data_IF_370481319139
#
_entry.id   IF_370481319139
#
_cell.length_a   1.000
_cell.length_b   1.000
_cell.length_c   1.000
_cell.angle_alpha   90.00
_cell.angle_beta   90.00
_cell.angle_gamma   90.00
#
_symmetry.space_group_name_H-M   'P 1'
#
loop_
_entity.id
_entity.type
_entity.pdbx_description
1 polymer ?
#
# COMPACT_ATOMS: atom_id res chain seq x y z
N UNK A 1 3.80 -1.34 -13.64
CA UNK A 1 2.73 -0.84 -14.28
C UNK A 1 1.67 -1.84 -12.95
N UNK A 2 0.69 -0.68 -12.38
CA UNK A 2 -0.24 -1.77 -11.66
C UNK A 2 -1.37 -2.30 -12.91
N UNK A 3 -1.56 -3.39 -13.01
CA UNK A 3 -2.62 -4.14 -13.66
C UNK A 3 -3.81 -4.07 -13.11
N UNK A 4 -4.92 -4.20 -13.52
CA UNK A 4 -6.17 -4.78 -13.51
C UNK A 4 -6.49 -5.93 -12.90
N UNK A 5 -5.58 -6.86 -13.05
CA UNK A 5 -5.81 -8.11 -12.68
C UNK A 5 -5.12 -7.81 -10.75
N UNK A 6 -3.95 -7.27 -11.07
CA UNK A 6 -3.15 -6.86 -9.49
C UNK A 6 -3.64 -6.30 -9.10
N UNK A 7 -4.66 -5.31 -9.61
CA UNK A 7 -5.80 -4.59 -8.42
C UNK A 7 -6.43 -5.21 -7.44
N UNK A 8 -7.25 -6.22 -8.39
CA UNK A 8 -8.54 -7.07 -8.10
C UNK A 8 -7.76 -8.15 -7.28
N UNK A 9 -6.75 -8.72 -7.31
CA UNK A 9 -5.61 -9.85 -6.34
C UNK A 9 -5.47 -9.01 -5.01
N UNK A 10 -5.03 -7.86 -5.35
CA UNK A 10 -4.29 -6.91 -4.36
C UNK A 10 -5.75 -6.25 -3.19
N UNK A 11 -6.89 -6.45 -3.82
CA UNK A 11 -8.17 -5.94 -3.10
C UNK A 11 -8.39 -6.77 -2.69
N UNK A 12 -8.46 -8.27 -3.28
CA UNK A 12 -8.71 -9.53 -2.20
C UNK A 12 -8.11 -9.49 -0.99
N UNK A 13 -6.54 -9.16 -1.18
CA UNK A 13 -5.95 -9.89 -0.07
C UNK A 13 -6.06 -8.91 0.79
N UNK A 14 -6.17 -7.07 0.75
CA UNK A 14 -6.37 -6.21 1.73
C UNK A 14 -7.73 -6.68 2.62
N UNK A 15 -8.80 -7.27 1.90
CA UNK A 15 -9.95 -7.61 2.62
C UNK A 15 -10.18 -8.84 3.54
N UNK A 16 -9.06 -10.14 2.97
CA UNK A 16 -8.98 -10.99 3.91
C UNK A 16 -7.72 -10.72 5.08
N UNK A 17 -7.06 -9.37 5.20
CA UNK A 17 -5.62 -8.78 5.60
C UNK A 17 -6.05 -8.72 7.55
N UNK A 18 -6.82 -9.54 8.35
CA UNK A 18 -7.34 -8.89 9.43
C UNK A 18 -7.25 -7.91 9.87
N UNK A 19 -5.20 -7.18 9.73
CA UNK A 19 -5.04 -6.26 10.41
C UNK A 19 -4.75 -4.96 9.24
N UNK A 20 -5.40 -4.94 8.55
CA UNK A 20 -5.58 -4.14 7.17
C UNK A 20 -6.09 -2.85 7.44
N UNK A 21 -5.03 -1.65 6.93
CA UNK A 21 -5.87 -0.02 7.10
C UNK A 21 -6.46 0.12 6.02
N UNK A 22 -7.46 0.73 5.46
CA UNK A 22 -7.83 1.54 3.99
C UNK A 22 -6.85 2.08 3.51
N UNK A 23 -6.16 2.79 4.37
CA UNK A 23 -4.73 3.76 3.90
C UNK A 23 -4.06 2.82 3.02
N UNK A 24 -3.83 1.77 3.26
CA UNK A 24 -3.02 0.96 1.92
C UNK A 24 -3.58 0.34 0.54
N UNK A 25 -5.16 0.38 0.21
CA UNK A 25 -6.01 0.70 -1.10
C UNK A 25 -5.19 1.36 -2.30
N UNK A 26 -5.27 1.16 -2.87
CA UNK A 26 -4.23 1.66 -3.92
C UNK A 26 -5.62 3.08 -4.52
N UNK A 27 -6.94 2.99 -4.15
CA UNK A 27 -7.92 4.33 -4.40
C UNK A 27 -7.27 5.15 -3.52
N UNK A 28 -6.62 4.91 -2.01
CA UNK A 28 -6.23 6.00 -0.99
C UNK A 28 -5.12 6.69 -1.64
N UNK A 29 -4.70 5.87 -2.50
CA UNK A 29 -2.88 6.66 -3.69
C UNK A 29 -3.67 7.38 -4.72
N UNK A 30 -4.88 6.93 -4.92
CA UNK A 30 -5.62 7.87 -6.13
C UNK A 30 -5.88 9.49 -5.68
N UNK A 31 -6.43 9.53 -4.14
CA UNK A 31 -6.81 10.46 -3.63
C UNK A 31 -5.26 11.41 -3.35
N UNK A 32 -4.26 10.70 -3.33
CA UNK A 32 -2.75 11.39 -2.76
C UNK A 32 -2.12 11.91 -4.30
N UNK A 33 -2.80 12.42 -5.47
CA UNK A 33 -2.25 12.80 -6.61
C UNK A 33 -1.16 13.27 -6.42
N UNK A 34 -0.33 13.77 -5.54
CA UNK A 34 1.21 14.37 -5.62
C UNK A 34 2.53 13.86 -4.98
N UNK A 35 2.11 12.43 -4.81
CA UNK A 35 2.41 11.32 -4.56
C UNK A 35 2.75 10.64 -5.37
N UNK A 36 4.40 9.82 -5.69
CA UNK A 36 4.17 8.69 -6.06
C UNK A 36 3.17 7.37 -5.70
N UNK A 37 2.55 6.95 -6.42
CA UNK A 37 2.75 5.30 -5.97
C UNK A 37 3.49 4.11 -6.38
N UNK A 38 3.65 3.14 -5.54
CA UNK A 38 4.64 2.16 -6.04
C UNK A 38 3.89 0.97 -5.03
N UNK A 39 4.00 -0.25 -5.13
CA UNK A 39 3.64 -1.09 -4.71
C UNK A 39 4.28 -2.44 -4.64
N UNK A 40 5.04 -2.82 -3.24
CA UNK A 40 5.58 -3.44 -2.93
C UNK A 40 4.88 -4.84 -2.68
N UNK A 41 5.08 -6.16 -3.46
CA UNK A 41 4.50 -7.40 -3.20
C UNK A 41 5.47 -8.35 -2.89
N UNK A 42 4.91 -9.54 -1.80
CA UNK A 42 5.99 -10.72 -1.67
C UNK A 42 4.74 -11.72 -2.12
N UNK A 43 5.57 -12.92 -2.94
CA UNK A 43 4.78 -13.89 -3.35
C UNK A 43 5.47 -15.28 -2.44
N UNK A 44 4.52 -15.99 -2.21
CA UNK A 44 4.95 -17.58 -1.96
C UNK A 44 4.63 -18.12 -3.29
N UNK A 45 5.38 -19.56 -2.95
CA UNK A 45 5.57 -20.54 -3.67
C UNK A 45 4.75 -20.69 -4.82
N UNK A 46 3.26 -20.33 -4.16
CA UNK A 46 2.31 -20.47 -5.76
C UNK A 46 1.90 -18.98 -6.05
N UNK A 47 2.70 -18.39 -5.78
CA UNK A 47 2.56 -17.27 -6.46
C UNK A 47 1.07 -15.74 -5.93
N UNK A 48 0.94 -16.55 -4.79
CA UNK A 48 0.00 -15.73 -3.62
C UNK A 48 0.96 -14.69 -2.74
N UNK A 49 -0.27 -13.61 -3.17
CA UNK A 49 0.47 -12.12 -2.31
C UNK A 49 0.46 -12.94 -0.54
N UNK A 50 1.61 -12.91 0.13
CA UNK A 50 1.93 -13.23 1.60
C UNK A 50 1.98 -11.46 2.12
N UNK A 51 2.21 -10.83 1.88
CA UNK A 51 2.73 -9.29 2.09
C UNK A 51 2.82 -8.72 1.11
N UNK A 52 2.01 -7.36 1.17
CA UNK A 52 2.27 -6.13 0.66
C UNK A 52 2.34 -4.75 1.21
N UNK A 53 2.82 -3.86 0.78
CA UNK A 53 2.59 -2.51 1.21
C UNK A 53 2.84 -1.73 -0.09
N UNK A 54 1.83 -0.89 0.27
CA UNK A 54 1.45 0.13 -0.94
C UNK A 54 2.66 1.64 -0.07
N UNK A 55 3.22 1.99 -1.39
CA UNK A 55 4.03 2.88 -0.73
C UNK A 55 3.75 4.26 -1.51
N UNK A 56 3.58 5.66 -0.98
CA UNK A 56 3.42 6.91 -0.97
C UNK A 56 4.76 7.74 -1.25
N UNK A 57 5.27 8.03 -2.10
CA UNK A 57 6.81 8.75 -2.33
C UNK A 57 6.34 9.73 -2.79
N UNK A 58 7.01 11.06 -1.91
CA UNK A 58 6.93 12.44 -2.58
C UNK A 58 8.20 13.21 -2.37
N UNK A 59 8.96 13.93 -3.46
CA UNK A 59 9.92 14.34 -3.22
C UNK A 59 9.33 15.67 -2.55
N UNK A 60 10.26 16.19 -0.95
CA UNK A 60 10.36 17.04 -0.67
C UNK A 60 11.15 17.92 -1.11
N UNK A 61 10.65 19.38 -2.17
CA UNK A 61 11.77 20.35 -1.82
C UNK A 61 12.22 21.36 -0.62
N UNK A 62 11.79 21.16 0.28
CA UNK A 62 11.81 21.91 1.46
C UNK A 62 11.20 21.26 3.04
N UNK A 63 11.95 21.61 4.31
CA UNK A 63 11.87 20.90 5.23
C UNK A 63 10.28 20.93 5.87
N UNK A 64 9.44 20.05 5.29
CA UNK A 64 7.71 19.63 6.26
C UNK A 64 7.19 18.58 7.07
N UNK A 65 6.88 18.59 7.21
CA UNK A 65 6.32 17.50 8.45
C UNK A 65 6.27 16.14 7.90
N UNK A 66 6.79 15.40 8.42
CA UNK A 66 6.53 13.94 7.43
C UNK A 66 5.28 13.11 8.32
N UNK A 67 3.97 13.03 7.70
CA UNK A 67 2.83 12.15 8.80
C UNK A 67 3.28 10.52 7.90
N UNK A 68 3.99 9.81 9.05
CA UNK A 68 3.97 8.32 9.30
C UNK A 68 2.80 8.06 10.31
N UNK A 69 1.83 7.76 9.54
CA UNK A 69 1.09 6.61 10.40
C UNK A 69 1.35 5.33 10.43
N UNK A 70 2.03 4.86 11.86
CA UNK A 70 2.34 3.65 12.05
C UNK A 70 1.27 2.97 13.10
N UNK A 71 0.71 2.15 12.70
CA UNK A 71 -0.39 0.88 12.95
C UNK A 71 0.51 0.18 14.27
N UNK A 72 1.14 0.96 16.09
CA UNK A 72 1.69 0.11 16.76
C UNK A 72 0.45 -1.03 16.75
N UNK A 73 1.40 -2.22 16.98
CA UNK A 73 0.03 -3.38 17.66
C UNK A 73 1.12 -3.46 18.90
N UNK A 74 0.12 -3.33 19.89
CA UNK A 74 0.82 -3.72 21.27
C UNK A 74 1.16 -5.61 21.00
N UNK A 75 1.88 -6.14 21.11
CA UNK A 75 2.28 -6.98 21.40
C UNK A 75 2.52 -7.39 22.58
#
# INVERSE_FOLDING_TARGET
MITEELKKEYKEFLEKSKKCNFQQSIEWGDVKQEWKKDLAIVRDENGKITMAILLLIRKIKFFRIVYICLKRTNI
#
